data_IF_565849361835
#
_entry.id   IF_565849361835
#
_cell.length_a   1.000
_cell.length_b   1.000
_cell.length_c   1.000
_cell.angle_alpha   90.00
_cell.angle_beta   90.00
_cell.angle_gamma   90.00
#
_symmetry.space_group_name_H-M   'P 1'
#
loop_
_entity.id
_entity.type
_entity.pdbx_description
1 polymer ?
#
# COMPACT_ATOMS: atom_id res chain seq x y z
N UNK A 1 -8.56 13.52 -15.24
CA UNK A 1 -8.15 13.91 -14.28
C UNK A 1 -7.18 14.79 -14.30
N UNK A 2 -7.11 15.85 -13.72
CA UNK A 2 -5.89 16.90 -13.94
C UNK A 2 -4.66 16.86 -12.92
N UNK A 3 -3.71 16.57 -13.22
CA UNK A 3 -2.69 16.94 -12.03
C UNK A 3 -1.96 18.31 -12.11
N UNK A 4 -2.20 18.68 -10.51
CA UNK A 4 -1.19 20.10 -9.88
C UNK A 4 -0.07 19.80 -10.77
N UNK A 5 0.42 20.73 -11.07
CA UNK A 5 2.17 20.94 -11.32
C UNK A 5 2.49 21.75 -10.64
N UNK A 6 3.92 21.72 -10.65
CA UNK A 6 4.66 22.03 -9.41
C UNK A 6 5.03 23.77 -10.20
N UNK A 7 4.93 23.55 -11.83
CA UNK A 7 5.11 24.77 -12.60
C UNK A 7 3.53 25.76 -12.32
N UNK A 8 2.71 25.35 -12.58
CA UNK A 8 1.27 25.64 -11.99
C UNK A 8 0.61 26.08 -10.96
N UNK A 9 1.16 25.69 -9.58
CA UNK A 9 1.43 26.22 -8.65
C UNK A 9 2.18 27.43 -8.11
N UNK A 10 3.36 27.39 -8.72
CA UNK A 10 4.79 28.40 -8.63
C UNK A 10 3.48 29.46 -9.47
N UNK A 11 3.10 29.42 -10.60
CA UNK A 11 2.62 30.45 -11.12
C UNK A 11 1.63 31.21 -10.37
N UNK A 12 0.78 30.38 -10.22
CA UNK A 12 -0.59 30.50 -8.92
C UNK A 12 0.10 31.60 -7.84
N UNK A 13 0.87 31.30 -7.20
CA UNK A 13 1.08 32.08 -6.19
C UNK A 13 2.19 32.74 -6.56
N UNK A 14 2.86 33.30 -7.52
CA UNK A 14 3.29 34.93 -7.86
C UNK A 14 2.07 35.64 -8.38
N UNK A 15 1.40 34.98 -9.17
CA UNK A 15 0.19 36.17 -9.72
C UNK A 15 -0.72 36.04 -9.01
N UNK A 16 -1.05 35.95 -7.71
CA UNK A 16 -2.01 36.08 -6.61
C UNK A 16 -1.37 36.95 -5.56
N UNK A 17 0.61 36.86 -5.42
CA UNK A 17 1.15 37.58 -5.18
C UNK A 17 1.01 39.12 -5.55
N UNK A 18 1.06 39.17 -7.10
CA UNK A 18 1.51 40.50 -8.06
C UNK A 18 -0.09 41.12 -7.51
N UNK A 19 -1.37 40.13 -7.86
CA UNK A 19 -2.96 40.99 -7.53
C UNK A 19 -2.72 41.95 -6.21
N UNK A 20 -2.11 41.02 -5.02
CA UNK A 20 -2.19 41.17 -3.41
C UNK A 20 -1.67 42.46 -3.31
N UNK A 21 0.09 42.84 -3.65
CA UNK A 21 0.63 43.23 -3.92
C UNK A 21 -0.07 44.83 -4.09
N UNK A 22 -0.16 44.72 -5.47
CA UNK A 22 -0.76 45.60 -6.35
C UNK A 22 -2.18 46.49 -5.43
N UNK A 23 -2.71 45.73 -4.88
CA UNK A 23 -3.93 46.18 -4.13
C UNK A 23 -3.51 47.40 -2.57
N UNK A 24 -2.82 46.90 -2.17
CA UNK A 24 -1.83 47.50 -1.08
C UNK A 24 -1.39 48.61 -1.75
N UNK A 25 -0.92 48.77 -2.37
CA UNK A 25 -0.06 49.79 -3.22
C UNK A 25 -1.08 51.17 -3.34
N UNK A 26 -2.00 50.74 -3.92
CA UNK A 26 -3.23 51.25 -4.95
C UNK A 26 -4.05 52.07 -3.23
N UNK A 27 -3.91 51.34 -2.26
CA UNK A 27 -4.71 51.59 -0.54
C UNK A 27 -3.91 52.56 -0.49
N UNK A 28 -2.56 52.02 -0.14
CA UNK A 28 -1.54 52.99 0.24
C UNK A 28 -1.66 54.56 -0.16
N UNK A 29 -1.18 54.55 -1.67
CA UNK A 29 -1.37 55.35 -2.05
C UNK A 29 -2.74 56.45 -2.28
N UNK A 30 -3.91 55.97 -2.00
CA UNK A 30 -5.31 56.93 -2.29
C UNK A 30 -5.55 57.42 -0.59
N UNK A 31 -4.43 56.60 0.49
CA UNK A 31 -4.55 57.76 1.66
C UNK A 31 -3.68 58.54 1.97
N UNK A 32 -2.31 58.38 1.45
CA UNK A 32 -0.95 58.90 1.97
C UNK A 32 -0.87 60.22 0.86
N UNK A 33 -1.20 59.77 -0.89
CA UNK A 33 -0.65 60.75 -1.86
C UNK A 33 0.71 60.69 -2.10
N UNK A 34 1.59 58.92 -1.59
CA UNK A 34 2.59 59.27 -1.78
C UNK A 34 3.22 57.74 -2.65
N UNK A 35 3.71 58.10 -3.58
CA UNK A 35 3.95 56.62 -4.37
C UNK A 35 5.31 55.91 -3.85
N UNK A 36 6.08 56.32 -2.95
CA UNK A 36 6.99 56.08 -2.50
C UNK A 36 6.59 55.25 -1.67
N UNK A 37 5.84 55.63 -0.37
CA UNK A 37 5.32 55.32 0.36
C UNK A 37 4.49 53.59 0.33
N UNK A 38 3.89 53.97 -1.01
CA UNK A 38 3.06 52.98 -1.61
C UNK A 38 3.47 51.56 -1.95
N UNK A 39 5.00 51.85 -2.43
CA UNK A 39 6.00 50.95 -2.94
C UNK A 39 6.95 50.42 -1.94
N UNK A 40 7.34 50.75 -1.02
CA UNK A 40 8.18 50.54 -0.06
C UNK A 40 7.24 49.69 0.80
N UNK A 41 6.00 50.19 1.18
CA UNK A 41 5.26 48.94 1.94
C UNK A 41 4.96 47.98 1.18
N UNK A 42 4.51 48.14 -0.08
CA UNK A 42 3.96 47.02 -0.93
C UNK A 42 4.81 45.61 -0.87
N UNK A 43 6.17 46.57 -1.22
CA UNK A 43 7.64 45.41 -0.75
C UNK A 43 7.82 44.53 0.29
N UNK A 44 7.74 45.79 1.54
CA UNK A 44 8.17 45.35 2.75
C UNK A 44 6.76 43.94 2.97
N UNK A 45 5.91 44.47 2.91
CA UNK A 45 4.79 43.09 2.79
C UNK A 45 4.97 42.33 2.76
N UNK A 46 5.08 42.16 1.02
CA UNK A 46 5.33 40.98 0.25
C UNK A 46 6.25 40.22 0.91
N UNK A 47 7.39 40.65 1.34
CA UNK A 47 8.55 39.81 1.75
C UNK A 47 8.50 39.20 2.84
N UNK A 48 7.50 39.93 3.68
CA UNK A 48 7.20 39.58 5.29
C UNK A 48 6.28 38.74 5.26
N UNK A 49 5.45 38.97 3.92
CA UNK A 49 4.50 37.91 4.21
C UNK A 49 4.44 36.16 3.73
N UNK A 50 5.90 36.46 2.95
CA UNK A 50 6.63 35.14 2.51
C UNK A 50 6.82 34.27 4.00
N UNK A 51 8.06 35.25 4.58
CA UNK A 51 8.38 34.74 5.80
C UNK A 51 7.57 34.42 6.79
N UNK A 52 6.90 35.13 6.61
CA UNK A 52 5.52 34.28 7.90
C UNK A 52 4.72 33.06 7.04
N UNK A 53 4.68 32.85 6.26
CA UNK A 53 3.66 31.78 5.32
C UNK A 53 4.73 30.77 5.97
N UNK A 54 6.31 30.90 5.62
CA UNK A 54 7.32 29.92 5.88
C UNK A 54 6.77 29.23 6.80
N UNK A 55 6.88 30.45 8.00
CA UNK A 55 7.52 30.25 9.47
C UNK A 55 5.75 29.40 9.87
N UNK A 56 4.67 29.66 9.64
CA UNK A 56 3.55 29.32 9.21
C UNK A 56 3.22 27.64 8.46
N UNK A 57 3.80 27.46 7.85
CA UNK A 57 3.46 26.07 7.26
C UNK A 57 4.70 25.30 7.99
N UNK A 58 5.78 25.46 8.54
CA UNK A 58 7.00 25.06 9.47
C UNK A 58 6.05 24.30 10.60
N UNK A 59 5.08 25.63 11.59
CA UNK A 59 4.64 24.84 12.44
C UNK A 59 3.74 24.31 12.35
N UNK A 60 3.04 24.28 11.35
CA UNK A 60 1.50 23.35 10.84
C UNK A 60 2.25 22.70 9.88
N UNK A 61 3.52 22.18 10.04
CA UNK A 61 4.16 20.94 10.04
C UNK A 61 4.19 19.83 11.18
N UNK A 62 4.27 20.50 12.14
CA UNK A 62 4.13 20.19 13.23
C UNK A 62 2.93 19.91 14.21
N UNK A 63 1.92 20.50 13.93
CA UNK A 63 0.77 20.49 14.16
C UNK A 63 -0.17 19.50 13.38
N UNK A 64 -0.56 18.24 14.36
CA UNK A 64 -1.40 17.32 13.46
C UNK A 64 -3.10 16.83 13.44
N UNK A 65 -3.67 18.13 14.15
CA UNK A 65 -4.90 18.66 14.14
C UNK A 65 -5.60 18.12 12.72
N UNK A 66 -5.98 17.72 12.03
CA UNK A 66 -7.15 17.69 11.14
C UNK A 66 -6.15 16.25 9.95
N UNK A 67 -5.08 15.89 10.48
CA UNK A 67 -4.80 14.15 10.03
C UNK A 67 -5.09 13.35 10.26
N UNK A 68 -6.30 12.71 9.80
CA UNK A 68 -6.60 11.29 9.89
C UNK A 68 -5.78 10.31 9.56
N UNK A 69 -5.53 9.57 10.68
CA UNK A 69 -4.51 8.25 10.90
C UNK A 69 -5.20 7.16 10.59
N UNK A 70 -4.98 7.02 9.16
CA UNK A 70 -5.17 5.39 8.45
C UNK A 70 -5.04 4.11 9.49
N UNK A 71 -5.58 3.36 10.10
CA UNK A 71 -4.99 2.66 10.91
C UNK A 71 -4.88 1.32 9.58
N UNK A 72 -3.41 0.99 9.44
CA UNK A 72 -2.96 0.13 8.27
C UNK A 72 -3.69 -1.24 8.67
N UNK A 73 -3.38 -2.02 7.43
CA UNK A 73 -4.27 -3.34 7.74
C UNK A 73 -3.16 -3.98 6.90
N UNK A 74 -3.25 -5.58 6.64
CA UNK A 74 -2.59 -6.13 5.94
C UNK A 74 -3.23 -7.43 5.03
N UNK A 75 -3.78 -7.33 3.99
CA UNK A 75 -4.35 -8.33 3.24
C UNK A 75 -3.35 -9.86 2.64
N UNK A 76 -3.00 -10.25 3.96
CA UNK A 76 -2.41 -11.63 3.60
C UNK A 76 -3.19 -12.54 2.94
N UNK A 77 -2.41 -12.95 1.60
CA UNK A 77 -3.42 -14.10 1.10
C UNK A 77 -2.43 -15.36 0.50
N UNK A 78 -2.95 -16.34 0.92
CA UNK A 78 -2.32 -17.65 1.24
C UNK A 78 -3.06 -18.74 0.36
N UNK A 79 -2.58 -19.88 -0.02
CA UNK A 79 -2.91 -21.21 -0.83
C UNK A 79 -2.17 -21.55 -1.40
N UNK A 80 -2.59 -22.57 -2.57
CA UNK A 80 -1.60 -23.56 -3.26
C UNK A 80 -0.91 -22.98 -4.09
N UNK A 81 0.16 -23.43 -4.73
CA UNK A 81 0.96 -22.33 -5.86
C UNK A 81 0.33 -22.56 -7.14
N UNK A 82 -0.07 -21.61 -8.07
CA UNK A 82 -1.15 -21.73 -8.99
C UNK A 82 -2.46 -21.69 -8.65
N UNK A 83 -2.87 -21.46 -7.49
CA UNK A 83 -4.38 -21.13 -6.28
C UNK A 83 -5.06 -19.97 -6.94
N UNK A 84 -4.01 -18.92 -8.08
CA UNK A 84 -4.61 -17.33 -8.67
C UNK A 84 -4.28 -16.33 -7.42
N UNK A 85 -3.83 -16.38 -6.21
CA UNK A 85 -3.21 -15.67 -5.28
C UNK A 85 -2.63 -14.29 -6.34
N UNK A 86 -1.88 -14.78 -6.50
CA UNK A 86 -1.03 -13.43 -7.47
C UNK A 86 -1.88 -12.16 -8.39
N UNK A 87 -2.63 -13.48 -9.43
CA UNK A 87 -3.85 -12.68 -9.86
C UNK A 87 -5.06 -12.14 -9.74
N UNK A 88 -5.36 -12.35 -8.04
CA UNK A 88 -6.74 -12.11 -7.42
C UNK A 88 -5.76 -10.53 -6.58
N UNK A 89 -4.55 -10.41 -6.14
CA UNK A 89 -4.21 -9.94 -5.13
C UNK A 89 -4.00 -8.62 -5.82
N UNK A 90 -3.12 -8.83 -6.82
CA UNK A 90 -2.70 -7.62 -7.75
C UNK A 90 -3.96 -6.89 -8.52
N UNK A 91 -5.49 -7.08 -8.92
CA UNK A 91 -6.85 -6.77 -9.05
C UNK A 91 -7.01 -5.95 -7.50
N UNK A 92 -6.70 -7.18 -7.15
CA UNK A 92 -7.41 -6.65 -5.77
C UNK A 92 -6.63 -4.84 -4.78
N UNK A 93 -5.14 -4.76 -4.89
CA UNK A 93 -3.98 -4.00 -4.77
C UNK A 93 -4.43 -2.92 -6.21
N UNK A 94 -4.84 -2.85 -7.19
CA UNK A 94 -5.79 -2.23 -8.54
C UNK A 94 -6.22 -1.24 -7.83
N UNK A 95 -7.80 -1.84 -7.66
CA UNK A 95 -9.02 -1.32 -6.76
C UNK A 95 -8.99 -0.30 -5.70
N UNK A 96 -7.86 -0.94 -4.52
CA UNK A 96 -8.04 0.00 -3.59
C UNK A 96 -7.01 0.82 -3.39
N UNK A 97 -5.92 1.15 -4.92
CA UNK A 97 -4.77 2.07 -5.03
C UNK A 97 -5.85 3.54 -5.44
N UNK A 98 -7.04 2.95 -5.85
CA UNK A 98 -7.70 4.29 -6.61
C UNK A 98 -8.56 5.07 -5.67
N UNK A 99 -8.45 4.19 -3.93
CA UNK A 99 -8.57 5.20 -2.95
C UNK A 99 -7.60 6.08 -2.10
N UNK A 100 -6.40 6.41 -3.20
CA UNK A 100 -5.49 7.15 -2.88
C UNK A 100 -5.14 7.02 -1.06
N UNK A 101 -5.20 5.73 -0.68
CA UNK A 101 -4.35 5.43 0.54
C UNK A 101 -2.86 4.93 0.51
N UNK A 102 -2.00 4.84 1.23
CA UNK A 102 -0.74 4.40 1.44
C UNK A 102 -1.23 2.98 1.66
N UNK A 103 -0.52 2.11 0.46
CA UNK A 103 -0.95 0.79 0.46
C UNK A 103 0.56 0.48 -1.08
N UNK A 104 0.84 -0.65 -0.37
CA UNK A 104 2.25 -1.36 -0.91
C UNK A 104 1.36 -3.22 -1.42
N UNK A 105 2.27 -3.36 -2.78
CA UNK A 105 2.12 -4.77 -3.09
C UNK A 105 3.02 -5.50 -2.81
N UNK A 106 2.96 -6.70 -2.28
CA UNK A 106 3.93 -7.85 -1.71
C UNK A 106 4.12 -8.75 -2.21
N UNK A 107 5.02 -9.19 -2.78
CA UNK A 107 5.17 -11.05 -4.23
C UNK A 107 6.13 -11.48 -3.34
N UNK A 108 5.65 -12.75 -3.13
CA UNK A 108 6.60 -13.47 -3.04
C UNK A 108 8.04 -13.84 -4.35
N UNK A 109 7.08 -13.22 -5.39
CA UNK A 109 8.05 -13.34 -6.35
C UNK A 109 9.45 -12.26 -6.72
N UNK A 110 8.93 -11.39 -5.69
CA UNK A 110 9.45 -9.73 -6.18
C UNK A 110 10.49 -9.70 -5.16
N UNK A 111 9.78 -10.44 -3.94
CA UNK A 111 10.54 -10.37 -2.50
C UNK A 111 11.84 -11.40 -2.30
N UNK A 112 12.02 -12.36 -3.00
CA UNK A 112 12.32 -13.49 -2.40
C UNK A 112 14.13 -13.16 -3.50
N UNK A 113 14.18 -12.76 -4.43
CA UNK A 113 15.60 -12.56 -5.23
C UNK A 113 16.48 -11.54 -4.14
N UNK A 114 15.56 -10.61 -3.09
CA UNK A 114 16.17 -9.75 -2.91
C UNK A 114 16.52 -9.83 -1.04
N UNK A 115 15.93 -10.67 -1.00
CA UNK A 115 16.34 -11.06 0.60
C UNK A 115 17.46 -12.92 0.40
N UNK A 116 18.76 -12.30 0.78
CA UNK A 116 19.33 -13.17 0.87
C UNK A 116 19.45 -14.86 1.76
N UNK A 117 20.02 -15.69 1.36
CA UNK A 117 19.98 -17.06 2.05
C UNK A 117 18.50 -17.35 2.11
N UNK A 118 17.92 -17.40 1.51
CA UNK A 118 16.11 -18.15 1.35
C UNK A 118 16.55 -19.58 0.56
N UNK A 119 16.06 -20.62 1.58
CA UNK A 119 15.66 -21.90 0.94
C UNK A 119 14.32 -22.21 0.99
N UNK A 120 14.14 -23.47 0.43
CA UNK A 120 12.83 -24.51 0.55
C UNK A 120 12.70 -25.06 1.91
N UNK A 121 13.50 -25.35 2.64
CA UNK A 121 13.16 -25.87 3.63
C UNK A 121 11.93 -25.61 4.46
N UNK A 122 11.08 -26.10 5.45
CA UNK A 122 10.27 -25.91 6.61
C UNK A 122 11.18 -24.82 7.45
N UNK A 123 12.26 -24.54 7.81
CA UNK A 123 12.65 -23.69 8.86
C UNK A 123 12.99 -22.53 7.74
N UNK A 124 13.80 -22.61 6.40
CA UNK A 124 13.83 -21.32 6.05
C UNK A 124 12.29 -20.69 5.21
N UNK A 125 11.39 -21.27 5.20
CA UNK A 125 10.36 -21.07 5.23
C UNK A 125 9.72 -19.98 6.02
N UNK A 126 9.75 -20.97 7.36
CA UNK A 126 9.39 -20.04 9.23
C UNK A 126 10.04 -18.83 9.14
N UNK A 127 11.39 -18.46 8.61
CA UNK A 127 12.54 -17.47 8.88
C UNK A 127 11.95 -16.75 7.97
N UNK A 128 11.97 -16.73 6.61
CA UNK A 128 11.57 -16.15 5.55
C UNK A 128 10.06 -15.29 6.18
N UNK A 129 8.86 -16.14 6.85
CA UNK A 129 7.78 -15.29 6.81
C UNK A 129 8.33 -14.52 8.19
N UNK A 130 8.93 -14.63 8.77
CA UNK A 130 9.46 -13.97 9.87
C UNK A 130 10.14 -12.72 9.65
N UNK A 131 10.87 -12.72 8.73
CA UNK A 131 11.41 -11.10 7.72
C UNK A 131 10.34 -10.27 7.37
N UNK A 132 9.54 -11.27 6.42
CA UNK A 132 8.52 -10.52 5.40
C UNK A 132 7.43 -9.66 6.71
N UNK A 133 6.89 -10.36 7.83
CA UNK A 133 6.52 -9.95 8.83
C UNK A 133 6.99 -8.46 9.33
N UNK A 134 8.27 -8.32 9.48
CA UNK A 134 9.04 -7.55 10.68
C UNK A 134 9.17 -6.41 8.73
N UNK A 135 9.44 -6.92 8.11
CA UNK A 135 8.32 -5.75 6.91
C UNK A 135 7.67 -4.99 7.00
N UNK A 136 6.37 -5.94 7.11
CA UNK A 136 5.16 -5.25 7.09
C UNK A 136 5.06 -4.63 8.59
N UNK A 137 5.35 -5.05 9.46
CA UNK A 137 5.63 -4.27 10.52
C UNK A 137 6.28 -2.35 10.84
N UNK A 138 7.65 -2.41 9.74
CA UNK A 138 8.11 -1.34 9.27
C UNK A 138 6.69 -0.34 8.28
N UNK A 139 6.34 -0.88 7.42
CA UNK A 139 5.38 -0.08 6.64
C UNK A 139 4.22 0.25 7.45
N UNK A 140 3.55 -0.59 8.69
CA UNK A 140 2.41 -0.50 9.04
C UNK A 140 2.92 1.14 9.92
N UNK A 141 4.52 0.82 10.50
CA UNK A 141 4.64 2.00 11.62
C UNK A 141 4.65 3.18 11.14
N UNK A 142 4.69 3.14 9.50
CA UNK A 142 4.59 4.37 8.31
C UNK A 142 2.87 4.63 8.05
N UNK A 143 2.16 4.13 8.29
CA UNK A 143 0.53 4.07 8.20
C UNK A 143 0.62 3.62 7.04
N UNK A 144 1.44 2.83 6.05
CA UNK A 144 1.22 2.02 4.96
C UNK A 144 0.28 0.81 4.87
N UNK A 145 -0.60 0.34 4.52
CA UNK A 145 -0.61 -1.01 3.98
C UNK A 145 -0.51 -1.92 3.40
N UNK A 146 -0.90 -3.52 3.16
CA UNK A 146 -0.56 -3.98 2.35
C UNK A 146 -0.96 -5.30 2.03
N UNK A 147 -0.66 -5.87 0.53
CA UNK A 147 -1.23 -6.36 -0.34
C UNK A 147 -0.02 -7.98 -0.68
N UNK A 148 -0.09 -8.39 0.51
CA UNK A 148 0.72 -9.23 0.76
C UNK A 148 0.50 -10.88 -0.06
N UNK A 149 1.30 -11.63 -0.74
CA UNK A 149 0.63 -13.04 -1.74
C UNK A 149 1.87 -13.75 -1.25
N UNK A 150 1.87 -14.96 -0.59
CA UNK A 150 2.57 -15.83 0.07
C UNK A 150 2.02 -17.55 -0.49
N UNK A 151 2.44 -18.22 -0.42
CA UNK A 151 2.45 -19.64 -0.51
C UNK A 151 2.11 -19.83 1.46
N UNK A 152 3.14 -19.59 2.25
CA UNK A 152 3.17 -19.64 3.29
C UNK A 152 1.91 -20.97 3.60
N UNK A 153 2.70 -22.08 3.64
CA UNK A 153 1.86 -23.69 3.82
C UNK A 153 1.97 -23.61 5.35
N UNK A 154 2.27 -23.23 6.31
CA UNK A 154 2.67 -23.76 7.46
C UNK A 154 1.78 -22.62 8.58
N UNK A 155 0.95 -23.48 9.17
CA UNK A 155 -0.63 -22.81 10.14
C UNK A 155 0.95 -21.85 11.08
N UNK A 156 1.86 -22.17 11.50
CA UNK A 156 3.01 -22.04 12.70
C UNK A 156 3.01 -19.95 11.47
N UNK A 157 3.54 -20.27 10.81
CA UNK A 157 3.61 -19.07 9.54
C UNK A 157 3.02 -18.06 10.13
N UNK A 158 1.67 -18.52 9.39
CA UNK A 158 0.55 -17.40 9.37
C UNK A 158 -0.04 -17.58 10.78
N UNK A 159 0.33 -17.81 11.98
CA UNK A 159 -0.07 -17.27 13.48
C UNK A 159 1.33 -16.99 13.71
N UNK A 160 2.25 -16.94 13.28
CA UNK A 160 3.59 -15.59 13.63
C UNK A 160 2.91 -14.46 12.95
N UNK A 161 3.14 -14.38 11.82
CA UNK A 161 2.04 -12.80 10.36
C UNK A 161 1.23 -12.46 11.38
N UNK A 162 -0.07 -13.12 12.04
CA UNK A 162 -1.27 -12.40 12.50
C UNK A 162 -0.85 -12.08 13.89
N UNK A 163 0.33 -12.66 15.00
CA UNK A 163 1.12 -12.43 15.99
C UNK A 163 1.80 -10.59 15.95
N UNK A 164 2.56 -11.02 14.62
CA UNK A 164 3.56 -9.53 14.13
C UNK A 164 2.49 -8.42 13.61
N UNK A 165 2.17 -8.61 12.74
CA UNK A 165 1.26 -7.59 12.41
C UNK A 165 0.10 -6.99 12.55
N UNK A 166 -0.78 -5.56 12.69
CA UNK A 166 -2.05 -5.29 12.94
C UNK A 166 -2.41 -5.46 11.86
N UNK A 167 -4.00 -5.63 12.55
CA UNK A 167 -5.35 -5.89 11.40
C UNK A 167 -4.85 -6.86 10.51
N UNK A 168 -4.45 -8.10 10.86
CA UNK A 168 -4.44 -8.86 9.83
C UNK A 168 -5.23 -9.67 8.95
N UNK A 169 -5.51 -9.42 7.93
CA UNK A 169 -6.62 -10.09 7.12
C UNK A 169 -6.08 -11.29 6.58
N UNK A 170 -6.27 -12.83 7.06
CA UNK A 170 -5.99 -13.67 5.75
C UNK A 170 -7.00 -14.02 4.62
N UNK A 171 -6.69 -14.34 3.63
CA UNK A 171 -7.23 -14.33 2.56
C UNK A 171 -6.97 -15.54 2.26
N UNK A 172 -7.89 -16.86 1.78
CA UNK A 172 -7.31 -18.01 1.74
C UNK A 172 -8.15 -17.98 0.75
N UNK A 173 -6.93 -18.79 -0.30
CA UNK A 173 -7.82 -18.88 -1.63
C UNK A 173 -7.38 -20.04 -2.14
N UNK A 174 -8.60 -20.74 -2.04
CA UNK A 174 -8.70 -22.14 -2.04
C UNK A 174 -8.86 -22.53 -3.41
N UNK A 175 -8.34 -23.96 -3.96
CA UNK A 175 -8.16 -24.41 -4.92
C UNK A 175 -7.84 -25.55 -5.14
N UNK A 176 -8.50 -26.99 -5.91
CA UNK A 176 -7.81 -27.94 -5.82
C UNK A 176 -6.59 -28.13 -6.56
N UNK A 177 -5.87 -29.25 -5.84
CA UNK A 177 -4.21 -29.33 -6.34
C UNK A 177 -4.38 -29.96 -8.02
N UNK A 178 -5.43 -30.87 -8.04
CA UNK A 178 -5.78 -31.18 -9.49
C UNK A 178 -5.85 -29.70 -10.43
N UNK A 179 -6.58 -29.04 -9.92
CA UNK A 179 -7.03 -27.58 -10.64
C UNK A 179 -5.77 -26.83 -11.16
N UNK A 180 -4.93 -26.62 -9.63
CA UNK A 180 -3.33 -25.46 -9.67
C UNK A 180 -2.88 -27.04 -11.21
N UNK A 181 -2.48 -28.22 -10.98
CA UNK A 181 -1.80 -28.86 -11.68
C UNK A 181 -2.78 -28.62 -13.65
N UNK A 182 -3.69 -28.80 -13.73
CA UNK A 182 -4.42 -28.17 -14.70
C UNK A 182 -3.70 -26.67 -15.29
N UNK A 183 -3.62 -25.84 -14.51
CA UNK A 183 -2.93 -24.49 -14.14
C UNK A 183 -1.69 -24.05 -14.64
N UNK A 184 -0.80 -25.43 -14.81
CA UNK A 184 0.76 -25.39 -14.81
C UNK A 184 1.13 -24.84 -16.00
N UNK A 185 1.07 -24.15 -16.35
CA UNK A 185 1.68 -23.04 -17.66
C UNK A 185 3.27 -23.15 -17.36
N UNK A 186 3.94 -23.26 -16.79
CA UNK A 186 5.20 -23.09 -16.14
C UNK A 186 6.03 -23.99 -15.86
N UNK A 187 4.92 -25.25 -15.87
CA UNK A 187 5.97 -26.33 -15.38
C UNK A 187 6.29 -26.90 -13.97
N UNK A 188 6.10 -26.03 -13.09
CA UNK A 188 6.24 -26.01 -11.74
C UNK A 188 5.97 -27.48 -10.93
N UNK A 189 4.66 -27.88 -10.94
CA UNK A 189 4.13 -28.82 -10.03
C UNK A 189 4.56 -30.08 -11.31
N UNK A 190 4.83 -30.03 -12.66
CA UNK A 190 5.20 -31.38 -13.58
C UNK A 190 6.76 -31.34 -12.84
N UNK A 191 7.59 -30.34 -12.41
CA UNK A 191 8.96 -30.21 -11.96
C UNK A 191 8.77 -30.92 -10.48
N UNK A 192 8.15 -30.52 -9.46
CA UNK A 192 7.79 -31.03 -8.29
C UNK A 192 7.44 -32.55 -8.52
N UNK A 193 6.60 -33.10 -9.37
CA UNK A 193 6.43 -34.14 -9.56
C UNK A 193 7.88 -35.54 -10.00
N UNK A 194 8.37 -34.56 -10.99
CA UNK A 194 9.89 -35.46 -11.68
C UNK A 194 10.81 -35.88 -10.04
N UNK A 195 10.56 -35.07 -9.19
CA UNK A 195 11.57 -34.72 -8.25
C UNK A 195 12.82 -33.93 -8.14
N UNK A 196 12.76 -32.72 -9.29
CA UNK A 196 13.20 -31.83 -9.64
C UNK A 196 13.06 -30.79 -8.47
N UNK A 197 11.84 -30.30 -7.63
CA UNK A 197 11.69 -29.55 -6.98
C UNK A 197 10.96 -30.17 -5.66
N UNK A 198 11.80 -29.83 -4.59
CA UNK A 198 11.21 -31.13 -2.74
C UNK A 198 10.77 -29.31 -2.21
N UNK A 199 9.98 -30.20 -1.59
CA UNK A 199 9.54 -29.64 -0.56
C UNK A 199 8.28 -28.70 -0.89
N UNK A 200 7.38 -29.14 -2.01
CA UNK A 200 6.65 -28.48 -3.24
C UNK A 200 5.09 -28.32 -2.46
N UNK A 201 4.59 -27.38 -1.87
CA UNK A 201 3.08 -27.56 -1.64
C UNK A 201 1.73 -27.97 -2.42
N UNK A 202 1.62 -29.55 -1.88
CA UNK A 202 0.30 -30.09 -2.42
C UNK A 202 0.86 -31.31 -3.68
N UNK A 203 2.69 -31.52 -3.65
CA UNK A 203 2.89 -32.68 -4.13
C UNK A 203 3.23 -33.50 -3.28
N UNK A 204 4.78 -33.08 -2.66
CA UNK A 204 5.72 -33.95 -1.56
C UNK A 204 5.58 -32.81 -0.45
N UNK A 205 5.58 -31.57 0.03
CA UNK A 205 4.52 -31.52 1.00
C UNK A 205 3.80 -30.87 0.96
N UNK A 206 3.10 -30.75 2.84
CA UNK A 206 1.32 -30.71 3.14
C UNK A 206 1.23 -29.20 2.70
N UNK A 207 -0.15 -28.76 2.25
CA UNK A 207 -0.20 -27.51 2.56
C UNK A 207 -1.31 -27.57 3.87
N UNK A 208 -1.00 -27.25 4.98
CA UNK A 208 -1.97 -26.98 6.57
C UNK A 208 -3.03 -25.79 5.66
N UNK A 209 -4.65 -25.88 5.40
CA UNK A 209 -4.84 -25.11 5.15
C UNK A 209 -5.47 -23.80 6.24
N UNK A 210 -5.90 -23.08 6.21
CA UNK A 210 -6.05 -22.03 7.46
C UNK A 210 -7.76 -22.53 8.37
N UNK A 211 -7.74 -22.27 9.40
CA UNK A 211 -9.03 -22.50 9.98
C UNK A 211 -10.15 -21.78 10.28
N UNK A 212 -8.98 -20.58 10.67
CA UNK A 212 -10.04 -19.10 10.84
C UNK A 212 -9.03 -17.80 9.92
N UNK A 213 -9.35 -18.27 8.45
CA UNK A 213 -9.37 -17.27 7.49
C UNK A 213 -10.59 -15.96 8.05
N UNK A 214 -10.06 -14.87 7.49
CA UNK A 214 -11.63 -13.66 7.36
C UNK A 214 -11.93 -13.98 6.01
N UNK A 215 -11.52 -14.30 5.48
CA UNK A 215 -12.53 -14.08 3.44
C UNK A 215 -11.67 -15.80 2.83
N UNK A 216 -12.42 -16.66 2.68
CA UNK A 216 -12.24 -17.58 1.81
C UNK A 216 -12.36 -17.78 0.34
N UNK A 217 -11.92 -17.58 -0.37
CA UNK A 217 -12.28 -17.57 -1.96
C UNK A 217 -12.15 -18.63 -2.59
N UNK A 218 -12.97 -19.53 -3.03
CA UNK A 218 -12.81 -20.90 -3.59
C UNK A 218 -12.90 -20.67 -5.46
N UNK A 219 -11.42 -20.72 -5.89
CA UNK A 219 -11.37 -20.15 -6.97
C UNK A 219 -11.96 -21.72 -8.52
N UNK A 220 -12.29 -22.10 -7.71
CA UNK A 220 -12.95 -23.29 -8.38
C UNK A 220 -14.92 -23.12 -9.15
N UNK A 221 -14.86 -22.24 -8.37
CA UNK A 221 -16.30 -21.61 -8.54
C UNK A 221 -16.68 -20.04 -8.82
N UNK A 222 -15.76 -19.20 -8.01
CA UNK A 222 -16.08 -17.77 -7.98
C UNK A 222 -14.68 -17.22 -9.17
N UNK A 223 -15.15 -16.66 -9.60
CA UNK A 223 -14.20 -15.39 -10.62
C UNK A 223 -13.62 -14.56 -10.30
N UNK A 224 -12.43 -14.37 -10.88
CA UNK A 224 -11.68 -13.58 -10.05
C UNK A 224 -11.74 -11.47 -9.47
N UNK A 225 -13.28 -11.61 -10.81
CA UNK A 225 -13.98 -10.30 -10.57
C UNK A 225 -14.81 -10.08 -9.37
N UNK A 226 -15.81 -11.41 -9.28
CA UNK A 226 -16.11 -11.95 -7.65
C UNK A 226 -15.23 -11.85 -6.21
N UNK A 227 -14.30 -12.58 -6.55
CA UNK A 227 -13.19 -12.61 -5.66
C UNK A 227 -12.66 -11.02 -4.95
N UNK A 228 -12.39 -10.09 -5.92
CA UNK A 228 -12.16 -8.74 -6.19
C UNK A 228 -12.94 -7.71 -5.43
N UNK A 229 -14.38 -8.29 -5.47
CA UNK A 229 -15.55 -7.36 -5.24
C UNK A 229 -15.69 -7.68 -4.01
N UNK A 230 -15.56 -9.33 -3.72
CA UNK A 230 -16.04 -9.62 -1.90
C UNK A 230 -14.76 -8.78 -1.21
N UNK A 231 -13.32 -8.97 -1.36
CA UNK A 231 -11.98 -8.23 -0.27
C UNK A 231 -12.55 -7.17 -0.77
N UNK A 232 -12.73 -6.58 -1.46
CA UNK A 232 -12.33 -5.09 -1.62
C UNK A 232 -13.59 -4.67 -0.47
N UNK A 233 -14.80 -5.27 -1.18
CA UNK A 233 -15.82 -4.31 -0.05
C UNK A 233 -15.59 -4.78 1.49
N UNK A 234 -15.26 -5.59 1.79
CA UNK A 234 -14.65 -6.09 3.21
C UNK A 234 -13.83 -5.03 4.22
N UNK A 235 -12.65 -5.11 3.00
CA UNK A 235 -11.87 -3.51 3.36
C UNK A 235 -12.28 -2.44 3.79
N UNK A 236 -13.39 -1.89 3.02
CA UNK A 236 -14.08 -0.68 2.54
C UNK A 236 -14.92 -0.77 3.72
N UNK A 237 -15.46 -1.61 4.06
CA UNK A 237 -16.43 -1.29 5.34
C UNK A 237 -15.65 -1.23 6.42
N UNK A 238 -14.82 -2.19 6.45
CA UNK A 238 -13.91 -2.03 7.85
C UNK A 238 -12.66 -1.35 8.32
N UNK A 239 -12.28 -1.04 7.24
CA UNK A 239 -10.97 -0.30 7.39
C UNK A 239 -11.33 0.77 6.83
N UNK A 240 -12.10 1.07 5.49
CA UNK A 240 -12.22 2.74 4.78
C UNK A 240 -13.34 3.29 5.27
N UNK A 241 -13.41 4.30 6.27
CA UNK A 241 -14.33 4.98 6.83
C UNK A 241 -14.88 6.41 5.55
#
# INVERSE_FOLDING_TARGET
>A
MYKETNKRTLVKGVTWRVVATTTTMVIVYLFFGRLDLAIATGMIESVLKIGLFWVHEKAWFKVRWGKIRIEPFNLWFTGLPLSGKTTIADKVYEELEKLQIPLERIDSKDIRDLIPNIGYSREDRNRHMHRIGNLICTLQNNSISTVASFVSPYKESRKAIREMVNNNIIVYVKANVETCKRRDHKGAYAKALSGEFKNFPGVDEVYEEPEHAEITIDTDSTSVDEAVDIIVKYVKKHYIK
#
